data_IF_077458996725
#
_entry.id   IF_077458996725
#
_cell.length_a   1.000
_cell.length_b   1.000
_cell.length_c   1.000
_cell.angle_alpha   90.00
_cell.angle_beta   90.00
_cell.angle_gamma   90.00
#
_symmetry.space_group_name_H-M   'P 1'
#
loop_
_entity.id
_entity.type
_entity.pdbx_description
1 polymer ?
#
# COMPACT_ATOMS: atom_id res chain seq x y z
N UNK A 1 19.07 22.87 -20.20
CA UNK A 1 18.51 23.82 -18.89
C UNK A 1 17.24 23.03 -19.32
N UNK A 2 17.16 22.27 -17.82
CA UNK A 2 15.52 21.60 -17.59
C UNK A 2 15.36 22.29 -16.39
N UNK A 3 14.81 23.83 -16.33
CA UNK A 3 14.19 24.18 -14.87
C UNK A 3 12.84 23.57 -14.75
N UNK A 4 13.23 23.01 -13.18
CA UNK A 4 12.07 22.23 -12.55
C UNK A 4 11.27 22.67 -13.08
N UNK A 5 9.67 22.23 -13.84
CA UNK A 5 8.49 23.19 -14.29
C UNK A 5 7.62 22.06 -13.12
N UNK A 6 7.24 22.76 -12.26
CA UNK A 6 6.63 22.57 -11.09
C UNK A 6 5.16 22.25 -11.90
N UNK A 7 4.37 21.22 -11.43
CA UNK A 7 2.93 20.86 -11.98
C UNK A 7 2.35 22.42 -10.90
N UNK A 8 1.23 23.00 -11.80
CA UNK A 8 0.20 23.93 -10.31
C UNK A 8 -0.76 23.07 -10.45
N UNK A 9 -1.08 23.19 -8.90
CA UNK A 9 -2.14 22.36 -8.10
C UNK A 9 -3.70 23.28 -9.02
N UNK A 10 -4.14 21.65 -9.72
CA UNK A 10 -6.16 22.53 -9.78
C UNK A 10 -6.94 23.13 -8.75
N UNK A 11 -6.69 24.21 -8.62
CA UNK A 11 -7.89 24.99 -7.55
C UNK A 11 -9.22 25.19 -8.51
N UNK A 12 -10.29 25.44 -7.21
CA UNK A 12 -11.33 25.74 -7.66
C UNK A 12 -11.18 27.24 -8.46
N UNK A 13 -10.15 28.28 -8.06
CA UNK A 13 -10.18 29.74 -9.04
C UNK A 13 -9.50 29.56 -9.68
N UNK A 14 -8.74 28.27 -10.50
CA UNK A 14 -8.06 27.85 -11.19
C UNK A 14 -9.13 27.22 -12.73
N UNK A 15 -10.13 26.50 -12.01
CA UNK A 15 -10.99 26.17 -12.37
C UNK A 15 -12.19 27.52 -13.07
N UNK A 16 -12.44 28.05 -12.62
CA UNK A 16 -13.02 29.65 -12.55
C UNK A 16 -13.04 30.33 -13.39
N UNK A 17 -11.55 30.93 -13.36
CA UNK A 17 -10.99 31.21 -14.53
C UNK A 17 -10.70 30.28 -15.81
N UNK A 18 -9.90 29.55 -16.19
CA UNK A 18 -10.41 28.62 -17.16
C UNK A 18 -12.33 28.50 -17.53
N UNK A 19 -13.17 28.71 -17.01
CA UNK A 19 -14.35 28.50 -16.97
C UNK A 19 -14.82 29.83 -17.42
N UNK A 20 -14.29 30.82 -17.19
CA UNK A 20 -14.66 31.95 -17.48
C UNK A 20 -14.01 32.66 -19.01
N UNK A 21 -13.25 31.81 -19.55
CA UNK A 21 -12.17 32.06 -20.55
C UNK A 21 -13.04 31.76 -21.70
N UNK A 22 -13.48 30.20 -21.66
CA UNK A 22 -14.53 29.79 -22.50
C UNK A 22 -16.17 30.03 -22.36
N UNK A 23 -16.60 31.15 -21.65
CA UNK A 23 -17.82 31.23 -21.29
C UNK A 23 -18.59 31.64 -22.95
N UNK A 24 -19.84 31.01 -22.64
CA UNK A 24 -20.46 30.83 -24.20
C UNK A 24 -19.86 30.81 -25.35
N UNK A 25 -18.79 30.14 -25.33
CA UNK A 25 -18.03 29.51 -26.56
C UNK A 25 -17.79 28.46 -26.57
N UNK A 26 -18.15 27.59 -25.38
CA UNK A 26 -18.13 26.11 -25.10
C UNK A 26 -18.32 24.92 -26.00
N UNK A 27 -18.88 25.69 -27.25
CA UNK A 27 -19.16 24.78 -28.26
C UNK A 27 -18.22 24.83 -29.49
N UNK A 28 -17.57 25.83 -29.36
CA UNK A 28 -16.24 25.86 -30.16
C UNK A 28 -15.36 24.94 -29.90
N UNK A 29 -14.84 24.52 -28.53
CA UNK A 29 -13.60 23.24 -28.17
C UNK A 29 -14.34 22.44 -27.37
N UNK A 30 -15.54 21.91 -27.11
CA UNK A 30 -16.21 20.88 -26.37
C UNK A 30 -17.38 20.33 -27.09
N UNK A 31 -17.39 19.04 -27.88
CA UNK A 31 -18.08 18.45 -28.42
C UNK A 31 -19.04 17.52 -27.26
N UNK A 32 -20.04 18.03 -26.98
CA UNK A 32 -21.18 17.39 -25.95
C UNK A 32 -22.04 16.00 -25.98
N UNK A 33 -22.35 16.03 -27.45
CA UNK A 33 -23.04 14.55 -27.64
C UNK A 33 -21.23 13.61 -27.75
N UNK A 34 -20.60 13.96 -28.17
CA UNK A 34 -19.57 12.69 -28.30
C UNK A 34 -18.78 12.74 -26.66
N UNK A 35 -18.63 13.38 -25.89
CA UNK A 35 -18.39 13.28 -24.42
C UNK A 35 -19.46 12.18 -23.93
N UNK A 36 -20.59 12.46 -24.30
CA UNK A 36 -21.77 11.83 -23.23
C UNK A 36 -21.66 10.53 -24.29
N UNK A 37 -21.44 9.74 -25.81
CA UNK A 37 -21.16 9.03 -26.51
C UNK A 37 -20.48 8.00 -25.86
N UNK A 38 -19.13 8.78 -25.50
CA UNK A 38 -17.56 7.99 -24.82
C UNK A 38 -18.30 7.71 -23.13
N UNK A 39 -18.52 8.44 -22.35
CA UNK A 39 -19.15 8.31 -21.36
C UNK A 39 -20.57 7.04 -21.35
N UNK A 40 -21.08 7.21 -21.69
CA UNK A 40 -22.13 5.69 -22.17
C UNK A 40 -21.52 4.46 -21.97
N UNK A 41 -20.62 4.35 -22.98
CA UNK A 41 -19.76 3.39 -23.43
C UNK A 41 -18.65 2.83 -22.39
N UNK A 42 -17.69 3.91 -21.60
CA UNK A 42 -17.40 4.02 -20.26
C UNK A 42 -18.14 3.00 -19.45
N UNK A 43 -19.33 3.24 -18.87
CA UNK A 43 -20.32 2.89 -17.68
C UNK A 43 -20.70 1.44 -17.89
N UNK A 44 -20.92 1.58 -19.50
CA UNK A 44 -21.37 0.29 -19.50
C UNK A 44 -20.37 -1.31 -19.76
N UNK A 45 -18.90 -0.46 -19.79
CA UNK A 45 -18.18 -1.49 -19.72
C UNK A 45 -17.32 -1.77 -18.03
N UNK A 46 -17.79 -0.42 -17.20
CA UNK A 46 -17.33 -0.15 -15.89
C UNK A 46 -18.51 -1.44 -15.37
N UNK A 47 -19.61 -1.35 -15.54
CA UNK A 47 -20.89 -1.17 -14.78
C UNK A 47 -20.46 -2.75 -14.71
N UNK A 48 -19.47 -3.80 -14.99
CA UNK A 48 -18.62 -5.48 -15.05
C UNK A 48 -18.61 -4.85 -14.18
N UNK A 49 -17.22 -4.38 -13.94
CA UNK A 49 -15.94 -3.93 -13.13
C UNK A 49 -16.02 -3.11 -11.88
N UNK A 50 -16.92 -2.49 -11.93
CA UNK A 50 -17.43 -1.60 -10.52
C UNK A 50 -15.50 -0.54 -10.41
N UNK A 51 -15.48 0.10 -11.98
CA UNK A 51 -14.13 1.14 -11.72
C UNK A 51 -14.58 1.66 -12.97
N UNK A 52 -16.15 2.57 -12.56
CA UNK A 52 -16.87 3.40 -13.45
C UNK A 52 -15.35 5.32 -13.19
N UNK A 53 -14.92 5.25 -12.30
CA UNK A 53 -13.83 5.91 -12.53
C UNK A 53 -12.58 6.23 -13.17
N UNK A 54 -11.76 4.95 -13.09
CA UNK A 54 -11.13 4.69 -13.96
C UNK A 54 -11.27 4.73 -15.69
N UNK A 55 -12.15 4.05 -15.87
CA UNK A 55 -13.47 4.27 -17.19
C UNK A 55 -13.49 5.62 -17.68
N UNK A 56 -13.92 6.73 -16.54
CA UNK A 56 -13.95 8.36 -16.61
C UNK A 56 -12.51 8.85 -16.91
N UNK A 57 -11.33 8.59 -16.54
CA UNK A 57 -10.49 8.93 -16.75
C UNK A 57 -9.60 8.11 -18.02
N UNK A 58 -10.15 6.75 -18.51
CA UNK A 58 -9.58 6.50 -19.59
C UNK A 58 -10.40 6.95 -20.85
N UNK A 59 -10.94 8.06 -20.72
CA UNK A 59 -11.95 8.60 -22.00
C UNK A 59 -10.87 9.43 -22.41
N UNK A 60 -10.47 9.51 -23.86
CA UNK A 60 -9.57 10.11 -24.72
C UNK A 60 -10.33 10.71 -24.86
N UNK A 61 -9.22 12.43 -24.37
CA UNK A 61 -9.77 13.81 -24.87
C UNK A 61 -9.10 14.72 -25.79
N UNK A 62 -8.50 13.99 -26.69
CA UNK A 62 -8.48 14.25 -28.32
C UNK A 62 -9.87 13.57 -28.97
N UNK A 63 -10.75 13.06 -28.88
CA UNK A 63 -11.72 13.03 -29.38
C UNK A 63 -12.95 13.67 -29.03
N UNK A 64 -12.81 14.25 -27.93
CA UNK A 64 -14.01 15.19 -27.04
C UNK A 64 -13.53 16.74 -27.12
N UNK A 65 -12.46 17.64 -27.16
CA UNK A 65 -11.88 18.45 -27.50
C UNK A 65 -11.73 19.00 -29.33
N UNK A 66 -12.40 19.61 -29.66
CA UNK A 66 -12.66 20.15 -31.02
C UNK A 66 -11.53 21.17 -31.14
N UNK A 67 -10.44 20.90 -32.30
CA UNK A 67 -8.97 21.62 -32.83
C UNK A 67 -8.24 21.22 -32.02
N UNK A 68 -8.57 20.25 -31.68
CA UNK A 68 -6.84 19.25 -31.06
C UNK A 68 -6.46 19.02 -32.37
N UNK A 69 -4.84 17.90 -32.21
CA UNK A 69 -4.93 17.57 -33.48
C UNK A 69 -4.47 16.07 -33.23
N UNK A 70 -4.24 15.53 -31.63
CA UNK A 70 -4.03 14.34 -31.36
C UNK A 70 -3.54 14.38 -30.14
N UNK A 71 -2.83 12.95 -29.51
CA UNK A 71 -2.25 12.85 -28.88
C UNK A 71 -0.55 12.98 -28.56
N UNK A 72 0.02 13.64 -27.42
CA UNK A 72 1.35 14.11 -27.53
C UNK A 72 1.53 15.71 -28.26
N UNK A 73 0.73 15.78 -29.17
CA UNK A 73 0.92 16.81 -29.62
C UNK A 73 0.45 18.12 -29.48
N UNK A 74 1.52 19.23 -29.40
CA UNK A 74 1.39 20.64 -28.97
C UNK A 74 0.39 21.25 -29.76
N UNK A 75 -0.28 22.14 -28.74
CA UNK A 75 -1.54 23.58 -29.65
C UNK A 75 -1.53 24.56 -29.19
N UNK A 76 -2.26 25.48 -29.26
CA UNK A 76 -2.59 26.27 -28.59
C UNK A 76 -3.58 26.24 -27.20
N UNK A 77 -3.52 26.65 -25.65
CA UNK A 77 -4.13 25.97 -25.26
C UNK A 77 -5.70 27.12 -25.37
N UNK A 78 -6.64 26.31 -25.36
CA UNK A 78 -8.22 25.95 -25.25
C UNK A 78 -8.60 27.53 -23.90
N UNK A 79 -7.89 27.25 -22.41
CA UNK A 79 -8.21 28.58 -21.59
C UNK A 79 -7.69 29.47 -21.06
N UNK A 80 -6.20 29.64 -21.70
CA UNK A 80 -5.06 30.66 -21.37
C UNK A 80 -4.54 30.48 -22.57
N UNK A 81 -4.84 32.31 -23.25
CA UNK A 81 -3.70 32.99 -24.25
C UNK A 81 -2.38 32.82 -23.90
N UNK A 82 -1.70 32.64 -25.02
CA UNK A 82 0.00 32.83 -24.82
C UNK A 82 0.39 31.62 -23.89
N UNK A 83 -0.25 30.11 -23.84
CA UNK A 83 0.30 28.80 -23.33
C UNK A 83 -0.04 28.14 -24.28
N UNK A 84 1.11 27.02 -24.80
CA UNK A 84 1.05 25.73 -25.16
C UNK A 84 0.55 24.68 -24.38
N UNK A 85 -0.50 24.01 -25.03
CA UNK A 85 -1.12 23.00 -24.83
C UNK A 85 -0.92 21.48 -25.45
N UNK A 86 -1.39 20.11 -24.82
CA UNK A 86 -0.94 18.48 -25.19
C UNK A 86 -2.02 17.91 -24.84
N UNK A 87 -2.53 16.87 -24.69
CA UNK A 87 -3.15 15.49 -24.35
C UNK A 87 -2.38 14.80 -24.17
N UNK A 88 -1.95 13.76 -22.87
CA UNK A 88 -1.08 12.69 -22.87
C UNK A 88 -1.63 11.63 -22.36
N UNK A 89 -1.71 10.42 -22.92
CA UNK A 89 -2.24 9.23 -21.67
C UNK A 89 -0.88 8.39 -20.98
N UNK A 90 -1.37 8.72 -19.93
CA UNK A 90 -0.30 7.78 -18.95
C UNK A 90 -0.10 6.42 -19.29
N UNK A 91 0.49 6.12 -18.03
CA UNK A 91 0.61 4.23 -18.09
C UNK A 91 -0.58 3.21 -17.80
N UNK A 92 -0.99 3.61 -16.97
CA UNK A 92 -2.67 3.45 -16.76
C UNK A 92 -3.62 3.39 -17.43
N UNK A 93 -3.07 4.66 -19.02
CA UNK A 93 -4.17 4.73 -20.13
C UNK A 93 -4.93 5.44 -19.34
N UNK A 94 -4.83 6.32 -18.34
CA UNK A 94 -5.76 7.39 -18.54
C UNK A 94 -5.17 8.71 -18.93
N UNK A 95 -6.14 9.68 -19.36
CA UNK A 95 -5.84 11.07 -20.53
C UNK A 95 -6.07 12.43 -19.23
N UNK A 96 -4.82 12.95 -19.65
CA UNK A 96 -4.75 14.47 -18.73
C UNK A 96 -4.20 15.58 -20.10
N UNK A 97 -5.51 16.37 -19.61
CA UNK A 97 -4.79 17.74 -20.77
C UNK A 97 -3.67 18.46 -19.60
N UNK A 98 -2.77 18.89 -20.33
CA UNK A 98 -1.73 19.93 -19.63
C UNK A 98 -1.55 21.01 -20.59
N UNK A 99 -1.29 22.06 -20.01
CA UNK A 99 -1.36 23.54 -20.44
C UNK A 99 0.17 24.10 -19.87
N UNK A 100 1.15 24.78 -20.66
CA UNK A 100 2.19 25.58 -20.01
C UNK A 100 2.17 26.75 -20.83
N UNK A 101 2.88 27.77 -20.43
CA UNK A 101 3.50 29.11 -20.28
C UNK A 101 4.86 28.78 -21.48
N UNK A 102 4.99 29.34 -22.08
CA UNK A 102 6.75 29.47 -22.93
C UNK A 102 7.42 30.01 -22.22
N UNK A 103 8.45 29.66 -21.99
CA UNK A 103 9.46 30.37 -20.89
C UNK A 103 9.32 30.62 -19.52
N UNK A 104 8.52 30.08 -19.14
CA UNK A 104 7.01 29.98 -17.78
C UNK A 104 7.68 29.13 -16.35
N UNK A 105 7.38 29.21 -15.25
CA UNK A 105 6.81 28.16 -14.91
C UNK A 105 5.60 27.73 -14.43
N UNK A 106 5.36 27.07 -14.79
CA UNK A 106 4.16 25.76 -14.31
C UNK A 106 3.55 25.30 -15.14
N UNK A 107 3.15 24.21 -15.22
CA UNK A 107 2.03 23.61 -15.61
C UNK A 107 0.87 22.85 -14.75
N UNK A 108 -0.04 23.45 -15.64
CA UNK A 108 -1.81 22.89 -15.90
C UNK A 108 -1.85 22.04 -15.80
N UNK A 109 -2.80 20.62 -15.46
CA UNK A 109 -2.96 19.32 -15.70
C UNK A 109 -4.26 19.30 -15.12
N UNK A 110 -5.58 19.21 -16.20
CA UNK A 110 -6.67 19.03 -16.34
C UNK A 110 -7.20 17.44 -16.33
N UNK A 111 -7.75 17.09 -15.83
CA UNK A 111 -8.50 15.40 -16.39
C UNK A 111 -9.69 15.47 -16.61
N UNK A 112 -10.64 14.87 -17.46
CA UNK A 112 -11.99 14.89 -17.46
C UNK A 112 -13.05 15.44 -17.03
N UNK A 113 -12.69 15.48 -15.88
CA UNK A 113 -13.52 15.64 -14.73
C UNK A 113 -13.75 17.39 -14.40
N UNK A 114 -12.34 17.71 -14.24
CA UNK A 114 -11.93 19.18 -14.15
C UNK A 114 -12.15 20.03 -15.58
N UNK A 115 -12.08 19.17 -16.60
CA UNK A 115 -12.37 19.74 -17.67
C UNK A 115 -14.03 20.26 -17.97
N UNK A 116 -14.75 18.74 -17.73
CA UNK A 116 -16.45 19.22 -17.70
C UNK A 116 -16.99 19.86 -17.18
N UNK A 117 -16.02 20.30 -15.87
CA UNK A 117 -16.10 21.53 -14.76
C UNK A 117 -15.94 22.71 -15.40
N UNK A 118 -15.22 22.86 -16.33
CA UNK A 118 -14.85 23.93 -17.04
C UNK A 118 -15.71 24.44 -17.71
N UNK A 119 -16.14 23.50 -19.02
CA UNK A 119 -17.09 23.93 -20.08
C UNK A 119 -18.53 24.36 -19.58
N UNK A 120 -18.66 23.45 -18.37
CA UNK A 120 -20.34 24.00 -17.66
C UNK A 120 -20.21 24.67 -16.66
N UNK A 121 -19.19 25.76 -16.72
CA UNK A 121 -18.57 26.69 -15.89
C UNK A 121 -19.46 25.93 -14.44
N UNK A 122 -20.06 24.82 -13.89
CA UNK A 122 -19.70 24.25 -12.61
C UNK A 122 -18.96 23.80 -11.54
N UNK A 123 -19.37 23.50 -10.30
CA UNK A 123 -18.39 23.42 -9.33
C UNK A 123 -18.25 21.90 -9.25
N UNK A 124 -16.99 21.24 -9.25
CA UNK A 124 -16.86 19.53 -9.43
C UNK A 124 -18.36 18.47 -8.73
N UNK A 125 -18.51 19.29 -7.47
CA UNK A 125 -19.62 19.08 -6.82
C UNK A 125 -21.18 18.93 -7.77
N UNK A 126 -21.29 19.91 -8.33
CA UNK A 126 -22.32 20.13 -9.51
C UNK A 126 -21.81 19.29 -10.72
N UNK A 127 -20.93 19.38 -11.26
CA UNK A 127 -20.84 17.99 -12.39
C UNK A 127 -20.61 16.48 -11.84
N UNK A 128 -20.75 16.58 -10.67
CA UNK A 128 -20.83 14.83 -10.43
C UNK A 128 -22.44 14.33 -10.28
N UNK A 129 -22.77 15.48 -9.74
CA UNK A 129 -24.65 15.49 -9.86
C UNK A 129 -24.98 15.56 -11.21
N UNK A 130 -24.40 16.35 -12.06
CA UNK A 130 -25.09 16.51 -13.66
C UNK A 130 -24.73 14.69 -13.91
N UNK A 131 -23.75 14.57 -13.68
CA UNK A 131 -23.15 12.43 -14.13
C UNK A 131 -24.34 12.18 -13.53
N UNK A 132 -24.26 12.22 -12.35
CA UNK A 132 -25.40 10.85 -11.88
C UNK A 132 -27.04 11.16 -12.60
N UNK A 133 -27.66 12.52 -12.24
CA UNK A 133 -29.17 12.63 -12.89
C UNK A 133 -29.26 13.16 -14.15
N UNK A 134 -28.48 13.26 -14.98
CA UNK A 134 -28.48 14.13 -16.61
C UNK A 134 -27.62 12.70 -17.16
N UNK A 135 -26.56 12.16 -17.31
CA UNK A 135 -25.69 11.07 -17.46
C UNK A 135 -25.89 9.86 -17.48
N UNK A 136 -26.98 9.99 -16.65
CA UNK A 136 -27.07 8.03 -15.52
C UNK A 136 -25.93 7.17 -15.54
N UNK A 137 -24.83 7.91 -14.72
CA UNK A 137 -23.45 7.38 -14.16
C UNK A 137 -24.03 6.85 -12.98
N UNK A 138 -24.14 5.39 -12.99
CA UNK A 138 -24.12 4.75 -11.71
C UNK A 138 -22.62 4.81 -10.97
N UNK A 139 -22.86 4.95 -10.11
CA UNK A 139 -21.77 4.60 -8.62
C UNK A 139 -20.82 5.54 -8.80
N UNK A 140 -20.85 6.88 -9.32
CA UNK A 140 -20.65 8.01 -8.57
C UNK A 140 -21.32 8.37 -7.14
N UNK A 141 -20.62 7.71 -5.99
CA UNK A 141 -21.09 7.73 -4.95
C UNK A 141 -20.60 9.24 -4.02
N UNK A 142 -21.37 9.92 -2.91
CA UNK A 142 -20.63 10.86 -2.32
C UNK A 142 -19.18 10.16 -1.75
N UNK A 143 -18.77 9.13 -1.48
CA UNK A 143 -17.30 8.72 -1.37
C UNK A 143 -16.35 9.20 -2.00
N UNK A 144 -17.00 8.62 -3.47
CA UNK A 144 -15.71 9.37 -4.55
C UNK A 144 -15.69 10.46 -4.24
N UNK A 145 -16.77 11.50 -4.50
CA UNK A 145 -16.28 13.15 -4.37
C UNK A 145 -15.53 13.54 -2.94
N UNK A 146 -15.95 13.15 -1.87
CA UNK A 146 -15.09 12.63 -0.71
C UNK A 146 -13.35 12.68 -0.95
N UNK A 147 -12.91 11.51 -1.97
CA UNK A 147 -11.90 11.27 -2.00
C UNK A 147 -11.25 12.21 -3.33
N UNK A 148 -11.70 12.61 -3.96
CA UNK A 148 -11.40 13.70 -4.26
C UNK A 148 -11.04 15.53 -4.40
N UNK A 149 -12.27 15.78 -3.17
CA UNK A 149 -11.69 16.50 -2.47
C UNK A 149 -11.04 16.61 -1.90
N UNK A 150 -10.73 15.42 -0.77
CA UNK A 150 -9.60 15.47 -0.05
C UNK A 150 -7.98 15.14 -0.77
N UNK A 151 -8.38 14.78 -2.24
CA UNK A 151 -6.70 14.57 -2.60
C UNK A 151 -5.90 15.74 -3.17
N UNK A 152 -7.26 16.62 -3.59
CA UNK A 152 -6.75 17.90 -4.03
C UNK A 152 -6.86 18.87 -3.01
N UNK A 153 -7.65 19.09 -1.98
CA UNK A 153 -7.15 19.60 -0.69
C UNK A 153 -5.52 19.22 0.13
N UNK A 154 -4.86 18.15 -0.37
CA UNK A 154 -3.57 17.77 -0.04
C UNK A 154 -2.84 18.44 -0.96
N UNK A 155 -2.93 18.10 -2.69
CA UNK A 155 -2.11 18.57 -3.26
C UNK A 155 -2.35 20.84 -3.31
N UNK A 156 -3.15 21.68 -2.73
CA UNK A 156 -3.19 22.94 -2.35
C UNK A 156 -2.43 23.04 -1.60
N UNK A 157 -2.41 21.89 -0.50
CA UNK A 157 -1.61 22.39 0.94
C UNK A 157 0.02 21.98 0.87
N UNK A 158 0.12 21.11 -0.45
CA UNK A 158 2.03 20.85 -0.87
C UNK A 158 1.92 22.39 -1.64
N UNK A 159 1.36 23.20 -2.29
CA UNK A 159 1.77 24.01 -2.61
C UNK A 159 1.96 25.01 -1.98
N UNK A 160 1.35 25.57 -0.90
CA UNK A 160 1.47 26.32 -0.08
C UNK A 160 2.56 26.13 0.49
N UNK A 161 3.40 25.31 1.14
CA UNK A 161 4.25 24.75 1.78
C UNK A 161 5.67 25.15 0.57
N UNK A 162 5.67 24.83 -0.39
CA UNK A 162 6.34 25.61 -1.63
C UNK A 162 6.10 26.98 -1.50
N UNK A 163 5.40 27.83 -1.39
CA UNK A 163 5.02 28.56 -2.04
C UNK A 163 5.50 29.83 -0.60
N UNK A 164 5.38 29.34 0.26
CA UNK A 164 5.14 30.05 2.07
C UNK A 164 5.94 28.86 2.79
N UNK A 165 7.15 28.82 2.79
CA UNK A 165 7.39 27.60 3.34
C UNK A 165 8.13 28.30 4.89
N UNK A 166 7.82 30.00 4.84
CA UNK A 166 7.78 30.40 6.76
C UNK A 166 7.27 30.16 7.27
N UNK A 167 5.50 29.66 6.76
CA UNK A 167 4.11 29.06 7.52
C UNK A 167 4.36 27.87 7.97
N UNK A 168 5.29 27.22 7.57
CA UNK A 168 5.79 25.81 8.24
C UNK A 168 7.21 25.60 7.99
N UNK A 169 8.28 26.26 8.71
CA UNK A 169 9.27 25.97 8.49
C UNK A 169 9.79 24.53 9.38
N UNK A 170 9.50 23.75 9.97
CA UNK A 170 10.29 23.10 10.61
C UNK A 170 9.87 21.74 9.17
N UNK A 171 8.61 21.51 8.80
CA UNK A 171 8.67 20.66 7.73
C UNK A 171 9.06 20.92 6.74
N UNK A 172 8.94 22.30 5.96
CA UNK A 172 10.04 22.78 5.03
C UNK A 172 11.50 22.60 5.08
N UNK A 173 12.08 22.91 6.03
CA UNK A 173 13.52 22.56 6.77
C UNK A 173 13.67 21.41 6.29
N UNK A 174 13.04 20.09 7.14
CA UNK A 174 13.61 18.65 6.65
C UNK A 174 12.52 17.85 5.65
N UNK A 175 11.71 18.20 4.74
CA UNK A 175 10.77 17.95 3.62
C UNK A 175 11.02 18.60 2.21
N UNK A 176 11.50 20.39 2.23
CA UNK A 176 11.07 21.04 1.16
C UNK A 176 11.55 20.35 0.07
N UNK A 177 12.87 19.53 -0.24
CA UNK A 177 13.30 18.82 -1.18
C UNK A 177 12.57 17.59 -2.00
N UNK A 178 11.32 17.19 -1.53
CA UNK A 178 10.98 16.38 -1.50
C UNK A 178 9.45 15.75 -1.25
N UNK A 179 8.64 17.20 -1.61
CA UNK A 179 7.39 17.43 -1.58
C UNK A 179 6.61 17.47 -2.89
N UNK A 180 7.73 16.79 -3.93
CA UNK A 180 7.26 16.24 -5.22
C UNK A 180 7.21 14.69 -5.15
N UNK A 181 7.92 14.33 -4.14
CA UNK A 181 7.57 13.00 -3.55
C UNK A 181 6.00 12.28 -3.09
N UNK A 182 5.67 13.43 -2.27
CA UNK A 182 4.29 13.57 -1.91
C UNK A 182 3.13 13.76 -2.34
N UNK A 183 3.37 14.77 -3.46
CA UNK A 183 1.95 15.29 -4.75
C UNK A 183 2.52 13.72 -5.44
N UNK A 184 3.24 12.91 -5.88
CA UNK A 184 3.19 11.88 -6.75
C UNK A 184 2.54 10.42 -5.87
N UNK A 185 2.99 10.43 -4.52
CA UNK A 185 1.64 9.84 -3.74
C UNK A 185 0.51 9.63 -3.34
N UNK A 186 0.28 11.25 -3.74
CA UNK A 186 -1.10 11.58 -3.34
C UNK A 186 -1.69 11.70 -4.87
N UNK A 187 -1.32 11.82 -6.15
CA UNK A 187 -1.97 11.35 -6.75
C UNK A 187 -2.12 9.36 -7.22
N UNK A 188 -1.05 9.04 -6.60
CA UNK A 188 -0.91 7.65 -7.13
C UNK A 188 -1.79 7.22 -6.29
N UNK A 189 -2.24 7.33 -4.71
CA UNK A 189 -3.28 7.11 -4.00
C UNK A 189 -5.06 7.55 -4.47
N UNK A 190 -4.92 8.82 -5.28
CA UNK A 190 -6.44 8.85 -5.90
C UNK A 190 -6.53 8.26 -7.09
N UNK A 191 -5.47 7.63 -7.83
CA UNK A 191 -5.53 6.44 -8.84
C UNK A 191 -5.79 5.12 -8.41
N UNK A 192 -5.73 4.55 -7.55
CA UNK A 192 -5.91 3.64 -6.96
C UNK A 192 -6.78 3.35 -5.80
N UNK A 193 -7.87 4.43 -5.81
CA UNK A 193 -8.83 3.99 -4.67
C UNK A 193 -9.99 3.81 -4.96
N UNK A 194 -10.35 3.03 -4.02
CA UNK A 194 -11.23 1.94 -4.15
C UNK A 194 -12.92 1.84 -3.04
N UNK A 195 -13.72 2.00 -3.03
CA UNK A 195 -14.50 1.84 -2.24
C UNK A 195 -14.73 0.56 -0.95
N UNK A 196 -14.35 -0.39 -1.46
CA UNK A 196 -14.26 -1.65 -1.18
C UNK A 196 -13.10 -2.19 -0.32
N UNK A 197 -12.14 -1.16 -0.82
CA UNK A 197 -10.62 -1.34 -0.56
C UNK A 197 -10.25 -0.56 0.70
N UNK A 198 -10.83 -0.25 1.41
CA UNK A 198 -10.66 1.25 2.88
C UNK A 198 -9.90 0.20 4.05
N UNK A 199 -9.51 1.41 4.77
CA UNK A 199 -8.59 1.00 6.23
C UNK A 199 -9.88 1.25 7.08
N UNK A 200 -9.64 1.20 8.15
CA UNK A 200 -10.56 1.70 9.42
C UNK A 200 -10.83 2.35 9.31
N UNK A 201 -10.12 3.58 8.88
CA UNK A 201 -9.94 4.89 8.69
C UNK A 201 -10.99 5.61 8.09
N UNK A 202 -11.46 4.38 6.60
CA UNK A 202 -11.93 4.86 5.67
C UNK A 202 -11.60 5.30 4.56
N UNK A 203 -10.08 5.73 5.08
CA UNK A 203 -9.12 5.84 3.61
C UNK A 203 -8.89 4.62 2.75
N UNK A 204 -8.45 4.96 1.09
CA UNK A 204 -8.51 4.22 0.43
C UNK A 204 -7.26 3.42 0.64
N UNK A 205 -6.79 2.18 0.77
CA UNK A 205 -5.27 1.41 0.81
C UNK A 205 -5.18 0.99 -0.66
N UNK A 206 -3.86 1.89 -0.96
CA UNK A 206 -3.22 1.31 -1.96
C UNK A 206 -1.71 0.30 -1.99
N UNK A 207 -1.61 -0.40 -2.74
CA UNK A 207 -0.09 -0.85 -2.82
C UNK A 207 1.01 -0.13 -3.66
N UNK A 208 2.24 0.10 -3.24
CA UNK A 208 2.93 0.82 -3.90
C UNK A 208 4.39 0.45 -3.71
N UNK A 209 5.26 -0.61 -4.29
CA UNK A 209 6.92 -0.70 -4.27
C UNK A 209 7.67 0.23 -4.47
N UNK A 210 8.87 0.43 -3.90
CA UNK A 210 9.37 1.25 -4.01
C UNK A 210 10.11 1.57 -5.45
N UNK A 211 10.52 1.06 -6.28
CA UNK A 211 10.55 0.23 -7.51
C UNK A 211 9.81 0.84 -8.85
N UNK A 212 8.28 1.06 -7.76
CA UNK A 212 7.36 1.64 -9.28
C UNK A 212 7.78 2.89 -8.72
N UNK A 213 7.54 3.39 -7.56
CA UNK A 213 7.20 4.30 -7.12
C UNK A 213 9.02 5.25 -7.90
N UNK A 214 10.21 4.94 -7.51
CA UNK A 214 11.08 5.15 -8.28
C UNK A 214 10.95 5.37 -9.48
N UNK A 215 10.46 4.50 -10.40
CA UNK A 215 9.76 5.18 -12.05
C UNK A 215 9.15 6.14 -11.65
N UNK A 216 8.36 6.78 -11.32
CA UNK A 216 6.99 7.86 -11.14
C UNK A 216 8.27 9.25 -10.94
N UNK A 217 9.21 9.14 -9.86
CA UNK A 217 10.03 10.29 -9.73
C UNK A 217 11.07 9.99 -9.78
N UNK A 218 11.70 9.78 -11.14
CA UNK A 218 12.92 9.47 -11.44
C UNK A 218 14.48 10.15 -11.16
N UNK A 219 14.18 11.37 -10.48
CA UNK A 219 15.02 12.14 -9.91
C UNK A 219 15.79 11.40 -8.30
N UNK A 220 15.03 10.25 -7.76
CA UNK A 220 14.93 9.95 -6.45
C UNK A 220 15.85 8.26 -6.77
N UNK A 221 16.71 8.45 -5.96
CA UNK A 221 17.16 7.12 -5.49
C UNK A 221 16.50 6.08 -4.75
N UNK A 222 15.99 4.46 -4.90
CA UNK A 222 15.50 4.07 -4.41
C UNK A 222 15.96 3.86 -2.23
N UNK A 223 17.03 4.34 -2.33
CA UNK A 223 17.18 4.23 -0.63
C UNK A 223 16.83 6.03 -0.33
N UNK A 224 16.65 6.93 -1.23
CA UNK A 224 16.48 7.97 -0.52
C UNK A 224 14.96 8.13 -1.03
N UNK A 225 14.07 7.14 -1.35
CA UNK A 225 12.57 7.20 -1.70
C UNK A 225 12.33 6.41 -0.23
N UNK A 226 12.85 5.63 0.02
CA UNK A 226 12.71 4.57 1.56
C UNK A 226 12.87 5.21 3.17
N UNK A 227 13.79 6.25 2.49
CA UNK A 227 13.88 7.32 3.84
C UNK A 227 12.94 8.36 4.01
N UNK A 228 12.64 8.98 2.78
CA UNK A 228 11.45 9.92 2.19
C UNK A 228 10.05 9.20 2.79
N UNK A 229 9.67 8.15 1.96
CA UNK A 229 8.56 7.21 2.43
C UNK A 229 8.83 7.31 4.70
N UNK A 230 9.81 6.86 4.78
CA UNK A 230 9.51 6.46 6.41
C UNK A 230 9.43 8.10 6.81
N UNK A 231 10.01 9.55 6.72
CA UNK A 231 9.94 10.31 6.79
C UNK A 231 8.67 10.98 7.19
N UNK A 232 7.40 10.44 5.57
CA UNK A 232 6.34 10.85 5.80
C UNK A 232 5.09 9.97 6.86
N UNK A 233 5.84 9.00 6.92
CA UNK A 233 4.95 7.82 7.51
C UNK A 233 5.28 8.58 8.95
N UNK A 234 6.51 8.95 9.57
CA UNK A 234 6.83 9.76 10.93
C UNK A 234 6.06 10.54 11.09
N UNK A 235 5.71 11.94 9.85
CA UNK A 235 4.93 13.11 10.11
C UNK A 235 3.83 12.61 9.94
N UNK A 236 3.06 11.80 9.74
CA UNK A 236 1.57 11.69 9.47
C UNK A 236 1.10 11.65 8.19
N UNK A 237 1.60 12.37 7.36
CA UNK A 237 1.41 12.43 5.89
C UNK A 237 0.90 10.96 4.92
N UNK A 238 1.57 9.83 5.56
CA UNK A 238 1.19 8.96 4.94
C UNK A 238 0.96 7.71 6.22
N UNK A 239 0.09 6.73 5.52
CA UNK A 239 -0.17 6.03 6.58
C UNK A 239 0.29 4.35 6.33
N UNK A 240 0.89 3.51 7.47
CA UNK A 240 1.51 2.53 6.46
C UNK A 240 0.84 0.86 7.54
N UNK A 241 0.01 0.28 6.55
CA UNK A 241 -0.75 -0.82 6.66
C UNK A 241 -0.21 -2.06 7.17
N UNK A 242 -0.15 -2.56 8.53
CA UNK A 242 -0.20 -4.03 8.64
C UNK A 242 -1.30 -5.10 7.81
N UNK A 243 -0.88 -6.26 7.79
CA UNK A 243 -1.70 -7.23 6.71
C UNK A 243 -2.63 -7.13 7.39
N UNK A 244 -2.93 -7.30 9.09
CA UNK A 244 -4.19 -7.43 9.19
C UNK A 244 -5.31 -6.53 9.10
N UNK A 245 -5.21 -5.35 9.17
CA UNK A 245 -5.82 -4.08 8.51
C UNK A 245 -6.44 -3.85 7.11
N UNK A 246 -5.51 -4.56 6.29
CA UNK A 246 -5.65 -4.79 4.73
C UNK A 246 -6.36 -5.51 4.36
N UNK A 247 -7.98 -5.34 3.43
CA UNK A 247 -8.73 -5.57 2.23
C UNK A 247 -8.62 -7.20 2.61
N UNK A 248 -9.08 -7.85 2.56
CA UNK A 248 -9.23 -9.58 2.69
C UNK A 248 -8.26 -9.78 1.08
N UNK A 249 -9.49 -9.49 0.07
CA UNK A 249 -8.80 -9.12 -1.56
C UNK A 249 -7.46 -9.03 -1.74
N UNK A 250 -7.25 -7.91 -1.11
CA UNK A 250 -5.78 -7.15 -1.40
C UNK A 250 -4.79 -7.97 -0.82
N UNK A 251 -4.86 -8.27 0.59
CA UNK A 251 -4.10 -9.52 1.24
C UNK A 251 -3.76 -10.73 0.58
N UNK A 252 -4.85 -11.41 0.15
CA UNK A 252 -4.77 -12.07 -0.28
C UNK A 252 -3.70 -12.73 -1.62
N UNK A 253 -3.91 -11.53 -2.54
CA UNK A 253 -3.41 -10.70 -4.09
C UNK A 253 -1.49 -10.67 -3.58
N UNK A 254 -1.01 -10.34 -2.12
CA UNK A 254 0.18 -10.18 -2.12
C UNK A 254 0.49 -11.07 -1.21
N UNK A 255 0.04 -12.07 -0.67
CA UNK A 255 0.41 -13.15 -0.17
C UNK A 255 0.60 -14.07 -1.20
N UNK A 256 0.01 -14.26 -2.45
CA UNK A 256 0.77 -14.87 -3.71
C UNK A 256 1.41 -14.54 -4.41
N UNK A 257 1.32 -13.47 -4.60
CA UNK A 257 2.38 -12.48 -5.56
C UNK A 257 3.95 -12.49 -4.53
N UNK A 258 3.78 -12.90 -3.14
CA UNK A 258 4.87 -13.15 -2.23
C UNK A 258 5.27 -14.24 -2.72
N UNK A 259 4.64 -15.73 -2.74
CA UNK A 259 4.42 -16.56 -3.06
C UNK A 259 5.39 -16.88 -4.30
N UNK A 260 4.66 -16.40 -5.48
CA UNK A 260 5.15 -16.36 -6.94
C UNK A 260 6.45 -15.78 -7.16
N UNK A 261 6.58 -15.09 -6.22
CA UNK A 261 8.51 -14.16 -6.67
C UNK A 261 9.24 -14.97 -5.47
N UNK A 262 9.45 -15.48 -4.85
CA UNK A 262 10.08 -15.96 -3.71
C UNK A 262 10.69 -15.19 -3.17
N UNK A 263 10.38 -13.87 -3.18
CA UNK A 263 11.00 -12.75 -2.61
C UNK A 263 10.49 -12.25 -0.87
N UNK A 264 11.07 -12.42 -0.19
CA UNK A 264 11.23 -12.00 1.36
C UNK A 264 10.42 -10.73 1.83
N UNK A 265 10.51 -9.82 0.70
CA UNK A 265 10.12 -8.40 1.23
C UNK A 265 8.57 -8.14 0.96
N UNK A 266 8.18 -8.50 2.26
CA UNK A 266 6.96 -7.89 2.83
C UNK A 266 6.64 -6.37 1.79
N UNK A 267 5.72 -7.14 1.06
CA UNK A 267 4.73 -5.96 0.16
C UNK A 267 4.19 -5.05 1.30
N UNK A 268 4.60 -3.96 1.36
CA UNK A 268 3.83 -2.64 2.02
C UNK A 268 2.50 -1.93 1.07
N UNK A 269 1.43 -1.94 2.23
CA UNK A 269 0.58 -1.35 1.88
C UNK A 269 0.46 0.04 2.30
N UNK A 270 0.07 1.30 1.89
CA UNK A 270 -0.56 2.38 2.40
C UNK A 270 -1.44 3.07 1.91
N UNK A 271 -2.40 3.87 3.32
CA UNK A 271 -3.69 4.87 2.78
C UNK A 271 -2.76 6.30 3.10
N UNK A 272 -3.67 7.33 2.07
CA UNK A 272 -3.05 8.90 2.10
C UNK A 272 -4.26 9.90 2.73
N UNK A 273 -3.98 10.20 4.25
CA UNK A 273 -4.93 11.00 4.54
C UNK A 273 -5.10 12.44 3.99
N UNK A 274 -5.69 13.36 4.46
CA UNK A 274 -6.23 14.13 4.74
C UNK A 274 -5.15 15.00 5.25
N UNK A 275 -4.45 16.04 4.91
CA UNK A 275 -3.14 16.39 5.17
C UNK A 275 -3.59 18.05 6.56
N UNK A 276 -4.72 18.50 6.34
CA UNK A 276 -5.29 19.75 6.75
C UNK A 276 -5.44 19.34 8.15
N UNK A 277 -5.95 18.15 8.45
CA UNK A 277 -6.07 17.58 10.22
C UNK A 277 -4.66 17.04 10.76
N UNK A 278 -3.71 17.20 10.03
CA UNK A 278 -2.19 16.85 10.42
C UNK A 278 -0.93 17.71 10.75
N UNK A 279 -1.27 18.56 10.01
CA UNK A 279 -0.32 19.47 9.54
C UNK A 279 0.23 20.05 10.90
N UNK A 280 -0.28 20.27 11.66
CA UNK A 280 -0.20 20.93 13.41
C UNK A 280 0.75 19.65 13.81
N UNK A 281 0.30 18.47 13.67
CA UNK A 281 1.07 17.09 14.26
C UNK A 281 2.32 17.25 13.76
N UNK A 282 2.50 17.34 12.37
CA UNK A 282 3.39 17.23 11.28
C UNK A 282 4.44 18.13 11.84
N UNK A 283 4.26 19.32 12.02
CA UNK A 283 5.26 20.64 12.04
C UNK A 283 5.60 20.22 13.63
N UNK A 284 4.86 19.69 14.71
CA UNK A 284 5.91 19.37 15.94
C UNK A 284 6.83 18.30 15.59
N UNK A 285 6.65 17.55 15.15
CA UNK A 285 6.96 16.18 14.96
C UNK A 285 8.54 16.56 13.98
N UNK A 286 8.02 17.19 13.48
CA UNK A 286 9.81 18.02 12.53
C UNK A 286 10.69 18.58 13.19
N UNK A 287 9.77 19.79 14.37
CA UNK A 287 10.32 20.55 15.03
C UNK A 287 11.09 19.71 16.09
N UNK A 288 10.97 18.48 16.75
CA UNK A 288 10.95 17.51 17.16
C UNK A 288 12.34 16.73 16.85
N UNK A 289 12.24 16.34 15.76
CA UNK A 289 13.06 15.55 14.81
C UNK A 289 14.87 16.77 14.46
N UNK A 290 14.27 17.76 14.32
CA UNK A 290 15.54 19.48 13.89
C UNK A 290 16.43 19.41 15.63
N UNK A 291 15.25 19.81 16.68
CA UNK A 291 16.25 19.68 17.87
C UNK A 291 17.24 18.32 18.15
N UNK A 292 16.52 17.41 18.18
CA UNK A 292 17.33 16.38 18.16
C UNK A 292 18.56 16.22 17.09
N UNK A 293 18.77 17.09 16.13
CA UNK A 293 19.47 16.68 14.93
C UNK A 293 19.43 15.68 14.00
N UNK A 294 18.40 15.20 13.92
CA UNK A 294 17.50 14.10 13.18
C UNK A 294 17.52 14.43 11.59
N UNK A 295 18.30 14.41 10.85
CA UNK A 295 17.90 13.94 9.17
C UNK A 295 17.27 12.96 8.73
N UNK A 296 16.64 13.24 7.96
CA UNK A 296 15.74 12.18 7.25
C UNK A 296 16.11 10.87 7.07
N UNK A 297 17.64 10.91 6.68
CA UNK A 297 18.36 9.83 6.53
C UNK A 297 18.96 8.96 7.53
N UNK A 298 18.55 9.51 9.28
CA UNK A 298 18.84 8.95 9.80
C UNK A 298 17.93 8.24 10.67
N UNK A 299 16.52 8.63 9.87
CA UNK A 299 15.37 8.08 10.92
C UNK A 299 15.32 6.44 10.86
N UNK A 300 15.16 5.91 11.68
CA UNK A 300 15.13 4.51 12.11
C UNK A 300 13.98 4.46 13.21
N UNK A 301 13.83 2.74 13.41
CA UNK A 301 12.73 2.59 14.18
C UNK A 301 13.70 2.76 16.16
N UNK A 302 14.75 2.61 16.42
CA UNK A 302 15.36 3.44 17.47
C UNK A 302 15.47 4.65 17.69
N UNK A 303 15.30 5.61 16.50
CA UNK A 303 14.88 6.79 16.75
C UNK A 303 13.78 7.46 16.89
N UNK A 304 13.05 6.95 15.98
CA UNK A 304 11.34 7.21 16.19
C UNK A 304 10.97 6.61 17.70
N UNK A 305 11.11 5.69 18.37
CA UNK A 305 10.98 5.12 19.71
C UNK A 305 11.90 5.72 20.48
N UNK A 306 12.82 6.17 20.76
CA UNK A 306 13.11 7.56 21.58
C UNK A 306 12.54 8.85 21.76
N UNK A 307 12.24 9.02 20.50
CA UNK A 307 11.97 10.67 20.55
C UNK A 307 10.06 10.80 20.70
N UNK A 308 9.61 9.54 19.93
CA UNK A 308 7.92 9.61 19.88
C UNK A 308 7.44 8.56 21.03
N UNK A 309 8.42 7.28 21.22
CA UNK A 309 7.82 6.20 22.24
C UNK A 309 7.19 5.08 20.81
N UNK A 310 6.99 3.63 21.95
CA UNK A 310 7.38 2.87 21.10
C UNK A 310 5.78 2.63 19.83
N UNK A 311 4.60 3.24 20.45
CA UNK A 311 4.12 2.93 19.84
C UNK A 311 3.79 3.44 18.13
N UNK A 312 4.59 4.54 18.55
CA UNK A 312 4.67 5.60 17.25
C UNK A 312 5.78 4.93 16.27
N UNK A 313 6.80 3.98 17.00
CA UNK A 313 7.80 3.17 16.32
C UNK A 313 7.28 1.97 15.35
N UNK A 314 6.19 1.21 16.47
CA UNK A 314 5.83 0.31 15.74
C UNK A 314 4.75 0.86 14.54
N UNK A 315 4.14 1.66 14.58
CA UNK A 315 3.22 2.04 13.57
C UNK A 315 4.09 2.13 12.59
N UNK A 316 5.35 2.93 12.38
CA UNK A 316 5.62 3.48 11.39
C UNK A 316 6.63 2.21 10.51
N UNK A 317 7.40 1.34 11.97
CA UNK A 317 8.08 0.07 11.43
C UNK A 317 7.28 -0.65 11.56
N UNK A 318 6.43 -1.11 11.06
CA UNK A 318 5.81 -2.61 10.70
C UNK A 318 6.48 -3.85 10.60
N UNK A 319 7.40 -4.15 9.69
CA UNK A 319 8.38 -4.84 9.57
C UNK A 319 9.95 -5.12 10.66
N UNK A 320 9.43 -6.18 11.49
CA UNK A 320 10.89 -7.07 12.43
C UNK A 320 11.54 -7.23 11.50
N UNK A 321 12.31 -6.47 11.39
CA UNK A 321 14.14 -6.97 10.34
C UNK A 321 14.51 -7.87 11.21
N UNK A 322 13.45 -9.24 11.38
CA UNK A 322 14.77 -10.14 11.27
C UNK A 322 15.28 -10.21 10.18
N UNK A 323 16.98 -10.27 10.58
CA UNK A 323 17.74 -9.81 9.37
C UNK A 323 17.86 -10.52 8.25
N UNK A 324 18.20 -10.57 7.21
CA UNK A 324 17.90 -10.74 5.73
C UNK A 324 17.84 -12.31 6.13
N UNK A 325 16.58 -12.97 5.79
CA UNK A 325 16.18 -14.17 5.61
C UNK A 325 17.79 -14.92 3.98
N UNK A 326 18.48 -15.57 4.36
CA UNK A 326 19.58 -15.97 3.48
C UNK A 326 18.68 -16.80 2.51
N UNK A 327 19.41 -16.27 1.54
CA UNK A 327 18.70 -17.00 -0.03
C UNK A 327 18.52 -18.42 -0.50
N UNK A 328 18.67 -19.49 0.52
CA UNK A 328 18.61 -20.80 0.66
C UNK A 328 17.69 -21.55 1.57
N UNK A 329 16.74 -21.14 1.93
CA UNK A 329 15.98 -21.93 2.72
C UNK A 329 14.67 -22.26 2.15
N UNK A 330 14.65 -23.73 2.23
CA UNK A 330 13.85 -24.32 1.57
C UNK A 330 12.38 -24.34 1.86
N UNK A 331 11.42 -23.98 0.98
CA UNK A 331 9.96 -23.91 1.48
C UNK A 331 9.15 -25.38 0.78
N UNK A 332 8.35 -25.77 1.89
CA UNK A 332 7.73 -27.12 2.12
C UNK A 332 6.64 -26.77 1.37
N UNK A 333 5.79 -27.81 0.43
CA UNK A 333 4.17 -27.56 0.55
C UNK A 333 3.94 -28.93 0.63
N UNK A 334 2.77 -29.34 0.97
CA UNK A 334 1.72 -30.12 1.45
C UNK A 334 0.72 -30.64 0.68
N UNK A 335 0.27 -31.93 0.31
CA UNK A 335 -0.20 -32.49 -0.94
C UNK A 335 -2.15 -31.78 -0.73
N UNK A 336 -2.22 -30.70 0.05
CA UNK A 336 -3.45 -29.78 0.55
C UNK A 336 -2.75 -28.37 0.07
N UNK A 337 -2.08 -28.19 -0.29
CA UNK A 337 -1.73 -26.69 -0.51
C UNK A 337 -1.59 -25.69 0.52
N UNK A 338 -1.45 -26.10 1.53
CA UNK A 338 -0.20 -25.30 2.98
C UNK A 338 0.26 -25.01 2.72
N UNK A 339 1.19 -23.60 3.45
CA UNK A 339 2.63 -23.34 3.15
C UNK A 339 2.76 -23.27 4.74
N UNK A 340 4.25 -23.82 5.14
CA UNK A 340 4.82 -23.78 5.79
C UNK A 340 6.19 -23.62 5.92
N UNK A 341 6.93 -22.33 6.83
CA UNK A 341 8.45 -22.27 6.89
C UNK A 341 9.09 -23.95 7.41
N UNK A 342 10.55 -24.01 6.86
CA UNK A 342 11.32 -25.53 8.01
C UNK A 342 10.58 -25.53 8.90
N UNK A 343 11.09 -24.10 9.78
CA UNK A 343 10.94 -23.94 11.63
C UNK A 343 9.84 -24.50 11.42
N UNK A 344 8.32 -24.17 10.90
CA UNK A 344 6.98 -24.59 11.03
C UNK A 344 6.69 -26.01 11.00
N UNK A 345 7.35 -26.51 9.86
CA UNK A 345 7.32 -27.70 9.53
C UNK A 345 8.07 -28.65 10.65
N UNK A 346 9.21 -28.38 10.93
CA UNK A 346 10.05 -29.09 12.24
C UNK A 346 9.26 -28.96 13.80
N UNK A 347 8.60 -27.61 13.99
CA UNK A 347 7.89 -27.79 15.44
C UNK A 347 6.95 -28.49 15.23
N UNK A 348 5.87 -28.70 14.31
CA UNK A 348 5.02 -30.12 13.58
C UNK A 348 5.57 -31.14 13.89
N UNK A 349 6.53 -31.47 13.11
CA UNK A 349 7.06 -32.79 13.20
C UNK A 349 7.19 -33.30 14.61
N UNK A 350 7.98 -31.97 15.24
CA UNK A 350 8.30 -32.46 17.17
C UNK A 350 7.30 -32.76 18.16
N UNK A 351 5.99 -31.67 17.41
CA UNK A 351 4.52 -31.95 18.70
C UNK A 351 3.91 -33.05 17.84
N UNK A 352 3.78 -33.57 16.80
CA UNK A 352 3.39 -35.12 16.38
C UNK A 352 4.13 -35.96 16.94
N UNK A 353 5.42 -36.13 17.00
CA UNK A 353 6.22 -37.28 17.53
C UNK A 353 6.22 -37.06 19.58
N UNK A 354 6.02 -35.89 19.77
CA UNK A 354 5.63 -35.72 21.38
C UNK A 354 4.16 -36.32 21.56
N UNK A 355 3.52 -36.00 20.70
CA UNK A 355 2.00 -36.49 20.64
C UNK A 355 1.66 -38.23 20.55
N UNK A 356 2.60 -38.51 19.65
CA UNK A 356 2.41 -40.18 19.87
C UNK A 356 3.44 -41.29 20.84
N UNK A 357 4.19 -40.35 20.99
CA UNK A 357 5.06 -41.19 21.99
C UNK A 357 5.61 -40.96 23.23
N UNK A 358 4.88 -39.42 23.80
CA UNK A 358 5.57 -38.45 24.52
C UNK A 358 6.80 -38.08 24.78
N UNK A 359 7.01 -38.37 23.68
CA UNK A 359 8.60 -37.54 23.15
C UNK A 359 9.29 -37.29 21.93
N UNK A 360 10.21 -36.51 22.00
CA UNK A 360 11.33 -36.37 20.45
C UNK A 360 12.31 -36.83 20.19
N UNK A 361 13.08 -37.25 19.42
CA UNK A 361 14.24 -37.51 19.31
C UNK A 361 14.64 -36.41 18.12
N UNK A 362 16.31 -35.65 18.97
CA UNK A 362 16.92 -34.95 18.29
C UNK A 362 17.13 -35.26 16.76
N UNK A 363 17.93 -36.92 16.82
CA UNK A 363 18.07 -37.11 15.56
C UNK A 363 17.39 -37.16 14.49
N UNK A 364 16.09 -37.67 14.80
CA UNK A 364 14.88 -37.83 14.01
C UNK A 364 14.59 -36.18 13.16
N UNK A 365 14.11 -35.55 14.09
CA UNK A 365 14.36 -34.02 13.79
C UNK A 365 15.38 -33.59 12.77
N UNK A 366 16.90 -34.16 13.29
CA UNK A 366 17.95 -33.42 12.58
C UNK A 366 17.81 -33.92 11.01
N UNK A 367 17.52 -35.30 10.81
CA UNK A 367 17.48 -35.81 9.75
C UNK A 367 16.25 -35.47 8.83
N UNK A 368 15.20 -35.07 9.44
CA UNK A 368 14.72 -34.51 8.34
C UNK A 368 14.56 -33.55 7.69
N UNK A 369 15.74 -32.25 8.11
CA UNK A 369 15.95 -31.27 7.41
C UNK A 369 16.94 -30.82 7.13
N UNK A 370 16.93 -30.21 6.28
CA UNK A 370 18.44 -29.47 5.44
C UNK A 370 18.98 -28.36 5.85
N UNK A 371 18.88 -28.20 7.03
CA UNK A 371 19.10 -26.73 8.07
C UNK A 371 20.76 -26.98 8.44
N UNK A 372 21.44 -26.33 8.53
CA UNK A 372 22.99 -25.99 8.75
C UNK A 372 23.09 -27.09 10.27
N UNK A 373 23.83 -27.99 10.67
CA UNK A 373 23.64 -28.34 12.36
C UNK A 373 23.55 -27.12 12.98
N UNK A 374 24.33 -26.51 13.22
CA UNK A 374 24.51 -24.91 13.97
C UNK A 374 23.38 -24.10 14.37
N UNK A 375 22.91 -24.42 13.38
CA UNK A 375 21.08 -23.52 12.94
C UNK A 375 20.00 -24.74 14.33
N UNK A 376 20.45 -25.85 13.09
CA UNK A 376 19.16 -27.23 13.85
C UNK A 376 19.51 -26.96 15.67
N UNK A 377 20.37 -26.65 15.67
CA UNK A 377 20.77 -27.15 17.23
C UNK A 377 20.29 -25.88 18.10
N UNK A 378 20.60 -24.41 17.07
CA UNK A 378 19.79 -23.28 17.98
C UNK A 378 18.36 -23.38 18.28
N UNK A 379 17.61 -23.73 17.33
CA UNK A 379 16.51 -23.92 16.71
C UNK A 379 15.95 -25.23 17.62
N UNK A 380 16.67 -26.40 17.85
CA UNK A 380 16.08 -27.42 18.87
C UNK A 380 16.04 -26.68 20.32
N UNK A 381 17.12 -26.28 20.48
CA UNK A 381 17.04 -25.49 21.76
C UNK A 381 15.68 -24.25 22.08
N UNK A 382 15.09 -23.72 21.43
CA UNK A 382 14.19 -23.06 20.72
C UNK A 382 12.71 -23.63 21.34
N UNK A 383 12.58 -25.08 20.48
CA UNK A 383 11.36 -25.87 20.25
C UNK A 383 11.15 -26.52 21.76
N UNK A 384 12.16 -27.10 22.56
CA UNK A 384 12.88 -27.60 24.03
C UNK A 384 11.88 -26.45 24.92
N UNK A 385 12.41 -24.95 25.05
CA UNK A 385 12.62 -24.21 25.67
C UNK A 385 10.77 -23.21 25.26
N UNK A 386 10.33 -23.38 23.97
CA UNK A 386 8.87 -23.12 24.19
C UNK A 386 7.88 -24.13 24.44
N UNK A 387 7.98 -25.08 23.96
CA UNK A 387 6.89 -26.25 24.35
C UNK A 387 7.38 -26.99 26.11
N UNK A 388 8.37 -26.11 26.59
CA UNK A 388 8.40 -26.59 28.20
C UNK A 388 9.18 -27.89 28.16
N UNK A 389 9.64 -28.46 27.30
CA UNK A 389 10.17 -29.61 27.54
C UNK A 389 11.71 -29.59 28.33
N UNK A 390 12.02 -30.72 28.56
CA UNK A 390 13.26 -31.46 29.13
C UNK A 390 14.49 -31.99 28.05
N UNK A 391 15.77 -31.71 27.95
CA UNK A 391 16.36 -32.39 26.68
C UNK A 391 16.91 -33.49 27.68
N UNK A 392 16.81 -34.97 27.87
CA UNK A 392 17.30 -36.06 28.28
C UNK A 392 17.87 -37.42 27.46
N UNK A 393 18.23 -38.37 28.08
CA UNK A 393 18.75 -39.70 26.98
C UNK A 393 17.26 -40.34 27.68
N UNK A 394 17.14 -41.80 26.41
CA UNK A 394 16.23 -42.32 26.85
C UNK A 394 15.99 -43.72 27.50
N UNK A 395 15.70 -44.27 28.39
CA UNK A 395 15.34 -44.90 29.10
C UNK A 395 15.17 -46.09 28.53
N UNK A 396 15.55 -47.82 29.48
CA UNK A 396 15.64 -49.05 29.12
C UNK A 396 14.30 -49.16 28.27
N UNK A 397 13.24 -48.34 28.86
CA UNK A 397 11.57 -48.78 28.47
C UNK A 397 11.04 -48.09 27.03
N UNK A 398 12.15 -46.88 27.29
CA UNK A 398 11.51 -46.31 25.46
C UNK A 398 12.57 -47.09 24.83
N UNK A 399 13.89 -48.04 25.38
CA UNK A 399 14.90 -48.58 24.20
C UNK A 399 13.42 -49.62 23.77
N UNK A 400 12.70 -50.72 24.70
CA UNK A 400 12.25 -51.67 24.18
C UNK A 400 11.09 -51.36 23.29
N UNK A 401 10.31 -50.07 23.53
CA UNK A 401 9.13 -49.82 23.02
C UNK A 401 8.75 -49.25 21.52
N UNK A 402 10.02 -48.26 21.70
CA UNK A 402 10.06 -46.89 20.53
C UNK A 402 11.84 -47.27 19.70
N UNK A 403 11.97 -48.80 19.83
CA UNK A 403 13.42 -48.66 19.19
C UNK A 403 14.36 -47.83 19.54
N UNK A 404 14.43 -47.06 20.41
CA UNK A 404 15.44 -45.62 20.74
C UNK A 404 16.61 -45.83 21.02
N UNK A 405 17.66 -45.28 20.48
CA UNK A 405 19.09 -45.78 21.19
C UNK A 405 19.67 -44.78 22.48
N UNK A 406 20.57 -45.74 23.24
CA UNK A 406 20.68 -44.97 24.70
C UNK A 406 21.37 -43.85 24.55
N UNK A 407 22.41 -43.19 23.43
CA UNK A 407 23.57 -42.55 23.84
C UNK A 407 22.41 -40.57 22.98
N UNK A 408 21.17 -41.31 22.06
CA UNK A 408 20.37 -40.10 21.45
C UNK A 408 19.80 -39.20 22.77
N UNK A 409 19.96 -37.85 22.02
CA UNK A 409 19.20 -36.80 23.22
C UNK A 409 17.72 -37.17 22.15
N UNK A 410 16.94 -36.85 23.56
CA UNK A 410 15.63 -36.84 23.67
C UNK A 410 15.01 -35.44 23.98
N UNK A 411 13.64 -34.77 24.03
CA UNK A 411 13.05 -33.81 24.01
C UNK A 411 11.90 -34.50 24.85
N UNK A 412 11.77 -34.31 25.80
CA UNK A 412 10.38 -34.82 27.30
C UNK A 412 9.88 -33.53 27.73
N UNK A 413 7.97 -33.54 27.38
CA UNK A 413 7.48 -32.75 28.65
C UNK A 413 7.83 -32.56 29.77
N UNK A 414 8.26 -31.51 29.95
CA UNK A 414 8.23 -31.11 31.55
C UNK A 414 6.95 -31.08 32.69
N UNK A 415 6.93 -32.33 33.13
CA UNK A 415 5.17 -32.42 33.71
C UNK A 415 4.42 -32.08 34.47
N UNK A 416 5.83 -30.86 35.05
CA UNK A 416 5.19 -29.73 35.79
C UNK A 416 3.48 -28.97 35.31
N UNK A 417 2.48 -29.41 34.90
CA UNK A 417 1.24 -28.30 34.44
C UNK A 417 0.99 -29.03 33.12
N UNK A 418 -0.42 -29.53 32.98
CA UNK A 418 -1.19 -29.76 32.10
C UNK A 418 -2.85 -29.97 32.31
N UNK A 419 -2.70 -28.93 32.91
CA UNK A 419 -4.48 -28.84 32.87
C UNK A 419 -4.43 -27.79 31.89
N UNK A 420 -4.99 -28.49 31.00
CA UNK A 420 -5.21 -27.18 29.68
C UNK A 420 -5.47 -28.21 28.04
N UNK A 421 -4.27 -28.88 28.10
CA UNK A 421 -3.71 -29.04 26.97
C UNK A 421 -4.10 -30.81 26.14
N UNK A 422 -5.31 -30.79 26.60
CA UNK A 422 -6.07 -32.13 26.30
C UNK A 422 -7.22 -32.26 25.60
N UNK A 423 -7.79 -31.08 24.89
CA UNK A 423 -9.09 -31.16 24.57
C UNK A 423 -9.46 -30.19 23.05
N UNK A 424 -8.63 -30.96 22.34
CA UNK A 424 -8.86 -31.01 20.84
C UNK A 424 -9.21 -31.85 20.21
N UNK A 425 -7.72 -33.36 20.45
CA UNK A 425 -8.28 -34.53 19.70
C UNK A 425 -9.16 -34.74 19.62
N UNK A 426 -9.68 -35.19 20.86
CA UNK A 426 -10.88 -36.31 21.86
C UNK A 426 -11.69 -36.49 20.87
N UNK A 427 -12.27 -35.31 20.33
CA UNK A 427 -13.44 -34.72 20.19
C UNK A 427 -14.27 -34.95 18.16
N UNK A 428 -12.83 -35.85 17.80
CA UNK A 428 -12.87 -35.87 16.46
C UNK A 428 -12.65 -37.36 15.87
N UNK A 429 -12.24 -37.80 17.42
CA UNK A 429 -12.35 -39.44 17.39
C UNK A 429 -13.42 -39.98 17.84
N UNK A 430 -14.33 -39.07 18.85
CA UNK A 430 -15.30 -39.59 19.32
C UNK A 430 -16.35 -39.46 18.36
N UNK A 431 -16.58 -38.21 17.56
CA UNK A 431 -17.04 -38.11 16.47
C UNK A 431 -17.78 -38.58 15.38
N UNK A 432 -16.01 -39.80 15.57
CA UNK A 432 -16.13 -41.03 13.95
C UNK A 432 -16.51 -42.26 14.65
N UNK A 433 -16.50 -42.71 15.38
CA UNK A 433 -16.82 -43.65 16.51
C UNK A 433 -18.73 -43.39 16.16
N UNK A 434 -19.05 -42.82 16.63
CA UNK A 434 -20.29 -42.37 16.77
C UNK A 434 -21.32 -42.55 15.58
N UNK A 435 -20.69 -42.15 14.58
CA UNK A 435 -21.14 -42.52 12.82
C UNK A 435 -20.76 -43.60 12.12
N UNK A 436 -19.78 -44.45 12.69
CA UNK A 436 -19.45 -45.57 12.72
C UNK A 436 -20.21 -47.14 12.88
N UNK A 437 -20.99 -46.68 14.66
CA UNK A 437 -21.74 -47.52 14.87
C UNK A 437 -22.90 -47.22 15.25
N UNK A 438 -23.85 -46.03 14.04
CA UNK A 438 -25.19 -46.00 13.97
C UNK A 438 -25.48 -45.93 12.61
N UNK A 439 -24.26 -46.63 11.60
CA UNK A 439 -24.73 -46.97 10.25
C UNK A 439 -24.17 -48.70 10.18
#
# INVERSE_FOLDING_TARGET
MQGNTALVPTTPLLLKKAASNVWGRESEFWDEERAKSLISRAVEQARWDGKIFDALKAINLAEILIGTPGLDEQFNCLFFRGRKAWIHQNKNGHFHYYSRKEGGSGVYRFDFLDLLSIFRHETPKAVFRFLEDTWQVPGITGWYLSQHEKHRDNEMRLVEFCRRPESHPALNQLCGRHWEVLSVLNDYALDNAAPTETAPSRDPVFFLSLQHLSKLVPNFSMTVLTQVVNLFVVLGFLDKLPMDVVPEKMAARAKRLKWERQKDSAISFYSLPRFSGRISDAERKAKTLIEAGIRYYRINRKTVETLFGREEADRVFLQKTYGRPRRNDPVYVTAYGKFYSERERLERMFLEEIQKTGKCEKRSLKESTTLPAYRFDAYWKELVKKHRCKETYPTDLDMKRYGMSRRRLIAVPDYCIIDGLLTIGNNLERKRNEREESA
#
